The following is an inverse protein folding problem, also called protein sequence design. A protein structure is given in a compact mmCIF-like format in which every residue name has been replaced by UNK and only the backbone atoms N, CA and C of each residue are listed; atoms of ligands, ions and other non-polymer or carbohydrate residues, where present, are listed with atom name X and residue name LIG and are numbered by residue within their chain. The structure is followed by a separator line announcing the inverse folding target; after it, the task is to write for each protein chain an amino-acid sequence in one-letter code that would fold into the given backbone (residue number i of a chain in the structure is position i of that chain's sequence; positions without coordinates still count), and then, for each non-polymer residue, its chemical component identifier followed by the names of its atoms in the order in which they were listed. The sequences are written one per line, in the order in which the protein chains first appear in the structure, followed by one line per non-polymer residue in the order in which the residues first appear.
data_IF_635270001697
#
_entry.id   IF_635270001697
#
_cell.length_a   1.000
_cell.length_b   1.000
_cell.length_c   1.000
_cell.angle_alpha   90.00
_cell.angle_beta   90.00
_cell.angle_gamma   90.00
#
_symmetry.space_group_name_H-M   'P 1'
#
loop_
_entity.id
_entity.type
_entity.pdbx_description
1 polymer ?
#
# COMPACT_ATOMS: atom_id res chain seq x y z
N UNK A 1 -1.07 23.41 -9.36
CA UNK A 1 -0.17 22.26 -9.61
C UNK A 1 0.07 21.21 -8.63
N UNK A 2 0.23 20.68 -8.74
CA UNK A 2 0.62 19.41 -7.70
C UNK A 2 1.91 19.28 -7.81
N UNK A 3 2.46 19.05 -6.33
CA UNK A 3 4.23 18.92 -6.66
C UNK A 3 4.65 17.16 -6.68
N UNK A 4 5.74 17.22 -6.68
CA UNK A 4 6.01 15.77 -6.62
C UNK A 4 6.43 15.13 -5.13
N UNK A 5 6.61 14.41 -4.91
CA UNK A 5 6.68 13.31 -3.30
C UNK A 5 8.79 13.45 -3.46
N UNK A 6 8.47 14.59 -1.90
CA UNK A 6 10.22 15.45 -1.88
C UNK A 6 10.39 14.68 -0.35
N UNK A 7 9.50 14.16 0.71
CA UNK A 7 10.61 13.66 1.80
C UNK A 7 9.35 12.52 2.61
N UNK A 8 9.55 12.36 3.77
CA UNK A 8 9.15 11.44 4.33
C UNK A 8 7.56 12.19 5.09
N UNK A 9 7.59 13.07 5.16
CA UNK A 9 6.58 13.98 5.24
C UNK A 9 4.96 13.98 4.23
N UNK A 10 5.99 13.73 2.70
CA UNK A 10 4.56 13.73 1.79
C UNK A 10 4.24 11.86 1.70
N UNK A 11 5.26 11.37 2.16
CA UNK A 11 5.13 9.63 2.09
C UNK A 11 3.81 9.62 2.93
N UNK A 12 4.01 10.08 4.53
CA UNK A 12 3.08 9.67 5.50
C UNK A 12 1.65 10.26 5.10
N UNK A 13 1.42 11.80 4.17
CA UNK A 13 0.16 12.22 3.54
C UNK A 13 -0.18 10.76 2.48
N UNK A 14 0.50 10.61 2.05
CA UNK A 14 -0.08 9.81 0.68
C UNK A 14 -0.68 8.23 1.47
N UNK A 15 0.16 7.99 2.16
CA UNK A 15 -0.05 6.65 3.22
C UNK A 15 -1.48 6.70 4.20
N UNK A 16 -1.95 7.81 5.10
CA UNK A 16 -3.14 8.52 5.37
C UNK A 16 -4.37 8.28 4.54
N UNK A 17 -3.84 8.95 3.37
CA UNK A 17 -5.00 9.05 2.31
C UNK A 17 -5.33 7.60 1.59
N UNK A 18 -4.36 6.72 1.43
CA UNK A 18 -4.82 5.64 1.35
C UNK A 18 -5.53 4.18 2.12
N UNK A 19 -5.19 4.73 3.55
CA UNK A 19 -5.59 3.81 4.05
C UNK A 19 -6.78 4.44 4.72
N UNK A 20 -7.40 5.71 4.72
CA UNK A 20 -8.84 6.55 4.72
C UNK A 20 -9.37 5.63 3.72
N UNK A 21 -9.17 5.75 1.81
CA UNK A 21 -10.10 5.02 1.13
C UNK A 21 -10.70 3.41 1.38
N UNK A 22 -9.20 2.98 1.95
CA UNK A 22 -8.77 1.54 1.92
C UNK A 22 -10.04 1.23 3.44
N UNK A 23 -10.01 2.05 4.28
CA UNK A 23 -10.91 1.42 5.67
C UNK A 23 -12.96 1.39 4.79
N UNK A 24 -12.75 2.61 4.20
CA UNK A 24 -13.60 3.01 3.59
C UNK A 24 -14.66 2.00 2.68
N UNK A 25 -13.56 1.21 1.98
CA UNK A 25 -13.76 0.73 0.49
C UNK A 25 -14.91 -0.80 1.11
N UNK A 26 -15.73 -0.88 0.03
CA UNK A 26 -16.64 -1.97 0.53
C UNK A 26 -15.88 -3.31 0.02
N UNK A 27 -14.90 -3.53 -1.15
CA UNK A 27 -14.02 -4.76 -1.78
C UNK A 27 -13.25 -5.12 -0.91
N UNK A 28 -12.07 -4.06 -0.29
CA UNK A 28 -11.03 -4.62 0.45
C UNK A 28 -10.84 -4.05 1.93
N UNK A 29 -11.81 -3.23 2.35
CA UNK A 29 -12.24 -2.71 3.87
C UNK A 29 -11.91 -3.85 4.66
N UNK A 30 -12.75 -4.89 4.81
CA UNK A 30 -12.83 -6.13 5.44
C UNK A 30 -11.13 -6.51 5.81
N UNK A 31 -10.50 -6.45 4.88
CA UNK A 31 -9.42 -7.22 5.37
C UNK A 31 -8.78 -6.46 7.01
N UNK A 32 -8.74 -5.22 6.87
CA UNK A 32 -8.52 -4.71 7.57
C UNK A 32 -9.09 -4.42 8.85
N UNK A 33 -10.35 -4.45 8.89
CA UNK A 33 -11.45 -4.11 10.10
C UNK A 33 -11.90 -5.61 11.09
N UNK A 34 -11.97 -6.75 9.86
CA UNK A 34 -12.40 -7.32 10.21
C UNK A 34 -11.58 -9.18 10.43
N UNK A 35 -10.63 -9.16 9.32
CA UNK A 35 -10.12 -10.57 9.18
C UNK A 35 -8.82 -10.22 10.19
N UNK A 36 -8.27 -9.07 9.95
CA UNK A 36 -6.77 -8.54 10.30
C UNK A 36 -6.99 -7.72 11.60
N UNK A 37 -7.90 -7.36 11.69
CA UNK A 37 -8.15 -6.06 12.87
C UNK A 37 -6.90 -5.24 13.14
N UNK A 38 -6.87 -4.56 12.16
CA UNK A 38 -5.07 -3.68 12.15
C UNK A 38 -5.06 -2.64 13.46
N UNK A 39 -4.09 -2.67 14.31
CA UNK A 39 -3.47 -1.66 14.80
C UNK A 39 -2.93 -0.36 14.10
N UNK A 40 -4.29 0.35 13.85
CA UNK A 40 -3.52 1.95 12.74
C UNK A 40 -2.31 2.36 13.81
N UNK A 41 -2.33 2.41 15.07
CA UNK A 41 -1.30 3.18 15.71
C UNK A 41 0.42 2.75 15.19
N UNK A 42 -0.08 1.11 15.61
CA UNK A 42 1.52 0.82 15.42
C UNK A 42 1.82 0.59 13.46
N UNK A 43 0.32 0.01 12.62
CA UNK A 43 0.50 -0.29 11.58
C UNK A 43 1.26 0.94 10.56
N UNK A 44 0.36 2.00 10.30
CA UNK A 44 0.47 3.64 9.88
C UNK A 44 2.43 3.83 9.85
N UNK A 45 3.26 3.77 10.89
CA UNK A 45 4.25 3.85 10.82
C UNK A 45 5.21 2.61 10.03
N UNK A 46 5.12 1.47 10.21
CA UNK A 46 5.47 0.71 9.75
C UNK A 46 5.25 0.69 8.09
N UNK A 47 4.14 1.19 7.59
CA UNK A 47 4.20 0.82 6.21
C UNK A 47 4.34 2.40 5.92
N UNK A 48 4.95 3.68 6.85
CA UNK A 48 5.51 4.69 6.24
C UNK A 48 6.77 4.58 5.86
N UNK A 49 7.68 3.76 7.04
CA UNK A 49 9.07 3.29 6.36
C UNK A 49 8.90 2.50 5.69
N UNK A 50 8.13 1.31 5.01
CA UNK A 50 7.86 0.95 3.85
C UNK A 50 8.08 1.80 2.71
N UNK A 51 7.44 2.46 2.73
CA UNK A 51 6.88 3.36 1.15
C UNK A 51 7.55 4.46 1.19
N UNK A 52 9.03 5.02 2.47
CA UNK A 52 9.97 5.66 2.25
C UNK A 52 11.08 4.76 1.63
N UNK A 53 10.98 4.03 2.18
CA UNK A 53 12.14 2.79 1.68
C UNK A 53 12.15 2.32 0.49
N UNK A 54 10.74 2.27 -0.33
CA UNK A 54 10.45 1.90 -1.35
C UNK A 54 10.84 3.07 -2.64
N UNK A 55 10.77 4.29 -2.41
CA UNK A 55 10.58 4.98 -2.74
C UNK A 55 12.31 6.15 -2.81
N UNK A 56 13.05 6.54 -1.20
CA UNK A 56 14.19 7.04 -1.35
C UNK A 56 15.63 6.06 -0.80
N UNK A 57 15.21 4.72 -0.92
CA UNK A 57 15.78 3.63 -0.54
C UNK A 57 16.58 4.11 1.10
N UNK A 58 15.66 4.30 2.00
CA UNK A 58 16.43 4.68 3.17
C UNK A 58 16.63 4.30 4.12
N UNK A 59 16.61 2.61 3.82
CA UNK A 59 16.99 1.69 4.69
C UNK A 59 16.15 1.37 6.04
N UNK A 60 14.94 2.02 6.17
CA UNK A 60 14.06 1.94 7.32
C UNK A 60 13.02 1.00 7.38
N UNK A 61 12.94 0.35 6.38
CA UNK A 61 12.01 -0.96 6.35
C UNK A 61 12.46 -2.13 6.34
N UNK A 62 12.79 -2.92 7.22
CA UNK A 62 13.26 -4.76 7.21
C UNK A 62 12.31 -5.92 7.11
N UNK A 63 10.96 -5.00 6.97
CA UNK A 63 10.03 -6.49 7.03
C UNK A 63 9.91 -7.21 5.60
N UNK A 64 8.53 -8.34 5.63
CA UNK A 64 8.39 -9.08 4.91
C UNK A 64 6.66 -8.99 4.77
N UNK A 65 6.81 -8.05 3.62
CA UNK A 65 5.16 -8.02 3.31
C UNK A 65 4.56 -9.21 2.84
N UNK A 66 5.24 -9.85 1.72
CA UNK A 66 5.18 -10.94 1.48
C UNK A 66 4.27 -12.52 2.00
N UNK A 67 4.93 -12.27 3.17
CA UNK A 67 5.21 -13.46 4.39
C UNK A 67 3.78 -13.21 4.84
N UNK A 68 3.37 -11.86 5.39
CA UNK A 68 2.18 -11.17 5.66
C UNK A 68 1.28 -11.67 5.18
N UNK A 69 1.05 -11.30 3.90
CA UNK A 69 0.05 -11.21 3.09
C UNK A 69 -0.10 -12.49 2.65
N UNK A 70 0.78 -13.88 2.42
CA UNK A 70 0.51 -15.39 2.16
C UNK A 70 -0.42 -15.53 3.59
N UNK A 71 0.12 -14.82 4.68
CA UNK A 71 -0.71 -15.56 5.95
C UNK A 71 -2.17 -15.11 6.34
N UNK A 72 -2.38 -13.95 5.90
CA UNK A 72 -3.81 -13.02 5.47
C UNK A 72 -4.55 -14.23 4.45
N UNK A 73 -4.30 -14.30 3.00
CA UNK A 73 -4.53 -15.43 2.11
C UNK A 73 -5.38 -16.32 2.65
N UNK A 74 -4.79 -17.29 3.60
CA UNK A 74 -5.17 -18.78 4.31
C UNK A 74 -6.10 -18.16 5.19
N UNK A 75 -6.68 -17.33 5.59
CA UNK A 75 -7.92 -17.16 6.21
C UNK A 75 -8.55 -16.39 5.66
N UNK A 76 -8.57 -15.49 4.52
CA UNK A 76 -9.22 -14.82 3.66
C UNK A 76 -9.25 -14.87 2.24
N UNK A 77 -9.20 -16.02 1.49
CA UNK A 77 -8.23 -15.77 0.50
C UNK A 77 -8.85 -14.04 -0.51
N UNK A 78 -7.56 -13.49 -1.23
CA UNK A 78 -7.79 -12.80 -2.24
C UNK A 78 -8.09 -13.12 -3.28
N UNK A 79 -8.72 -12.44 -4.00
CA UNK A 79 -9.04 -12.63 -5.59
C UNK A 79 -8.45 -11.31 -6.42
N UNK A 80 -8.19 -11.54 -7.58
CA UNK A 80 -8.26 -10.36 -8.58
C UNK A 80 -8.79 -9.51 -8.54
N UNK A 81 -9.94 -9.17 -7.79
CA UNK A 81 -10.51 -7.87 -7.97
C UNK A 81 -10.35 -7.49 -6.46
N UNK A 82 -9.68 -8.22 -5.67
CA UNK A 82 -8.55 -7.45 -4.43
C UNK A 82 -8.09 -6.58 -4.66
N UNK A 83 -6.97 -7.26 -5.55
CA UNK A 83 -5.95 -6.61 -6.36
C UNK A 83 -5.47 -5.32 -7.20
N UNK A 84 -6.99 -5.77 -7.91
CA UNK A 84 -7.48 -4.35 -8.71
C UNK A 84 -7.67 -3.46 -8.20
N UNK A 85 -8.55 -3.49 -6.86
CA UNK A 85 -8.84 -2.19 -6.22
C UNK A 85 -7.82 -1.82 -4.78
N UNK A 86 -6.99 -2.75 -4.66
CA UNK A 86 -5.69 -1.85 -3.72
C UNK A 86 -4.87 -1.27 -4.88
N UNK A 87 -4.67 -1.30 -6.23
CA UNK A 87 -3.96 -1.01 -7.13
C UNK A 87 -5.00 0.38 -7.77
N UNK A 88 -5.97 0.46 -7.52
CA UNK A 88 -6.62 1.68 -8.07
C UNK A 88 -6.89 2.43 -6.55
N UNK A 89 -6.82 1.98 -5.73
CA UNK A 89 -7.37 3.08 -4.54
C UNK A 89 -5.66 4.21 -4.05
N UNK A 90 -4.73 2.94 -4.66
CA UNK A 90 -3.29 3.82 -3.97
C UNK A 90 -3.01 4.35 -4.95
N UNK A 91 -3.08 4.18 -6.20
CA UNK A 91 -2.75 5.23 -7.89
C UNK A 91 -3.64 6.45 -7.45
N UNK A 92 -4.77 6.76 -7.10
CA UNK A 92 -5.86 7.77 -7.03
C UNK A 92 -5.25 8.19 -6.14
N UNK A 93 -4.78 8.09 -4.62
CA UNK A 93 -4.10 8.43 -3.64
C UNK A 93 -2.93 9.31 -4.19
N UNK A 94 -2.15 8.98 -4.79
CA UNK A 94 -0.94 9.12 -5.66
C UNK A 94 -1.48 10.42 -6.12
N UNK A 95 -2.26 10.59 -6.94
CA UNK A 95 -2.63 11.25 -8.40
C UNK A 95 -3.49 12.36 -7.79
N UNK A 96 -4.63 12.16 -6.81
CA UNK A 96 -4.67 13.40 -5.93
C UNK A 96 -3.90 14.64 -4.98
N UNK A 97 -2.91 13.81 -4.91
CA UNK A 97 -1.83 14.87 -4.02
C UNK A 97 -0.19 14.92 -4.67
N UNK A 98 0.08 14.11 -5.33
CA UNK A 98 0.99 14.48 -6.12
C UNK A 98 1.36 14.35 -7.80
N UNK A 99 2.57 14.32 -8.40
CA UNK A 99 2.50 14.42 -9.90
C UNK A 99 4.44 14.66 -10.18
N UNK A 100 4.66 14.17 -10.81
CA UNK A 100 6.28 13.77 -11.29
C UNK A 100 6.75 12.66 -10.86
N UNK A 101 8.17 12.61 -10.91
CA UNK A 101 8.98 11.32 -11.02
C UNK A 101 8.74 10.54 -9.88
N UNK A 102 8.82 10.98 -8.80
CA UNK A 102 8.36 10.03 -7.53
C UNK A 102 7.60 10.14 -7.58
N UNK A 103 6.43 10.61 -7.40
CA UNK A 103 5.18 10.03 -8.31
C UNK A 103 4.48 8.70 -9.08
N UNK A 104 5.48 9.14 -10.18
CA UNK A 104 5.17 7.47 -11.35
C UNK A 104 5.82 6.53 -10.32
N UNK A 105 7.15 6.85 -9.51
CA UNK A 105 8.49 5.91 -9.22
C UNK A 105 7.27 4.66 -8.04
N UNK A 106 6.62 5.55 -7.08
CA UNK A 106 6.03 4.95 -6.09
C UNK A 106 4.73 4.29 -6.93
N UNK A 107 4.32 4.44 -7.66
CA UNK A 107 3.22 3.74 -8.53
C UNK A 107 3.37 2.56 -9.11
N UNK A 108 4.63 2.85 -9.78
CA UNK A 108 5.41 1.48 -10.46
C UNK A 108 5.69 0.50 -9.64
N UNK A 109 6.09 0.73 -8.25
CA UNK A 109 6.77 -0.07 -7.13
C UNK A 109 5.76 -0.83 -6.63
N UNK A 110 4.39 -0.42 -6.36
CA UNK A 110 3.27 -0.40 -6.14
C UNK A 110 2.51 -1.88 -7.41
N UNK A 111 2.96 -1.45 -8.16
CA UNK A 111 2.10 -2.41 -9.24
C UNK A 111 3.49 -3.49 -9.17
N UNK A 112 4.57 -3.50 -8.83
CA UNK A 112 5.57 -4.72 -9.19
C UNK A 112 5.09 -5.33 -7.75
N UNK A 113 5.07 -4.68 -6.78
CA UNK A 113 4.52 -5.19 -5.27
C UNK A 113 3.49 -6.10 -5.79
N UNK A 114 2.01 -5.62 -6.05
CA UNK A 114 0.60 -6.48 -6.22
C UNK A 114 0.85 -7.84 -7.62
N UNK A 115 1.86 -7.25 -8.42
CA UNK A 115 1.71 -8.43 -9.16
C UNK A 115 2.76 -9.71 -9.11
N UNK A 116 4.03 -9.05 -8.10
CA UNK A 116 4.79 -10.18 -7.16
C UNK A 116 3.77 -11.22 -6.29
N UNK A 117 3.25 -10.67 -5.65
CA UNK A 117 2.09 -10.91 -4.81
C UNK A 117 1.22 -11.77 -5.33
N UNK A 118 0.58 -11.51 -6.81
CA UNK A 118 -0.39 -12.20 -7.50
C UNK A 118 0.35 -13.90 -8.09
N UNK A 119 1.77 -13.68 -8.05
CA UNK A 119 2.36 -14.99 -8.71
C UNK A 119 2.24 -15.79 -7.24
N UNK A 120 2.87 -15.34 -6.36
CA UNK A 120 3.04 -16.50 -5.07
C UNK A 120 1.51 -16.63 -4.65
N UNK A 121 0.93 -15.95 -4.42
CA UNK A 121 -0.27 -16.12 -3.93
C UNK A 121 -1.42 -17.11 -5.15
N UNK A 122 -1.47 -17.17 -6.27
CA UNK A 122 -2.19 -17.82 -7.19
C UNK A 122 -1.40 -18.96 -8.13
N UNK A 123 -0.56 -19.32 -7.15
CA UNK A 123 0.38 -20.23 -8.05
C UNK A 123 -0.12 -21.53 -8.06
#
# INVERSE_FOLDING_TARGET
MKKDIANRTDIERLVDLFYEKVKSDETIGYFFTDVVKVNWTQHLPIMYDFWENAVFYSGSYNGNPMLQHTAIHSISPFTMKHFQQWSQLFNDSVDELFEGEKASLIKQRAQSIATVMQIKIFR
#
